data_IF_948491691101
#
_entry.id   IF_948491691101
#
_cell.length_a   1.000
_cell.length_b   1.000
_cell.length_c   1.000
_cell.angle_alpha   90.00
_cell.angle_beta   90.00
_cell.angle_gamma   90.00
#
_symmetry.space_group_name_H-M   'P 1'
#
loop_
_entity.id
_entity.type
_entity.pdbx_description
1 polymer ?
#
# COMPACT_ATOMS: atom_id res chain seq x y z
N UNK A 1 6.14 -23.33 2.79
CA UNK A 1 5.99 -22.02 3.76
C UNK A 1 6.95 -20.50 3.21
N UNK A 2 5.79 -19.62 2.56
CA UNK A 2 7.01 -18.42 2.47
C UNK A 2 7.18 -17.52 3.71
N UNK A 3 8.30 -17.40 3.88
CA UNK A 3 9.18 -17.18 5.07
C UNK A 3 8.54 -15.61 5.45
N UNK A 4 8.00 -15.14 4.88
CA UNK A 4 7.62 -13.14 5.23
C UNK A 4 6.25 -12.98 4.41
N UNK A 5 5.02 -12.71 5.20
CA UNK A 5 3.62 -12.34 5.02
C UNK A 5 3.76 -10.99 4.65
N UNK A 6 4.92 -9.68 4.52
CA UNK A 6 4.23 -8.04 5.24
C UNK A 6 4.57 -7.63 3.74
N UNK A 7 5.42 -8.22 2.70
CA UNK A 7 5.31 -7.85 1.77
C UNK A 7 5.01 -8.74 0.53
N UNK A 8 3.60 -8.55 0.18
CA UNK A 8 3.03 -9.22 -1.00
C UNK A 8 3.11 -8.10 -1.82
N UNK A 9 3.48 -8.31 -2.55
CA UNK A 9 3.02 -7.55 -3.94
C UNK A 9 2.01 -7.81 -4.54
N UNK A 10 0.73 -7.32 -4.34
CA UNK A 10 -0.51 -7.55 -4.84
C UNK A 10 -0.48 -7.28 -6.23
N UNK A 11 0.47 -7.75 -7.09
CA UNK A 11 -0.31 -7.69 -8.76
C UNK A 11 -2.26 -8.74 -8.37
N UNK A 12 -2.95 -7.65 -8.18
CA UNK A 12 -4.50 -8.08 -7.78
C UNK A 12 -4.82 -8.65 -9.35
N UNK A 13 -4.70 -9.47 -9.60
CA UNK A 13 -5.27 -10.25 -10.80
C UNK A 13 -6.56 -11.26 -10.90
N UNK A 14 -7.32 -10.89 -11.81
CA UNK A 14 -8.78 -11.50 -11.32
C UNK A 14 -9.38 -10.39 -11.64
N UNK A 15 -10.91 -11.37 -11.15
CA UNK A 15 -12.31 -10.96 -10.21
C UNK A 15 -12.26 -10.55 -9.19
N UNK A 16 -11.37 -10.95 -8.04
CA UNK A 16 -11.07 -11.00 -6.93
C UNK A 16 -11.23 -9.89 -6.00
N UNK A 17 -12.38 -9.52 -5.18
CA UNK A 17 -13.17 -8.48 -4.87
C UNK A 17 -12.04 -8.39 -3.41
N UNK A 18 -11.13 -7.52 -2.87
CA UNK A 18 -10.31 -7.35 -1.86
C UNK A 18 -10.65 -6.13 -0.91
N UNK A 19 -10.52 -6.16 0.03
CA UNK A 19 -11.08 -4.99 1.08
C UNK A 19 -9.86 -5.18 2.35
N UNK A 20 -9.45 -3.52 2.71
CA UNK A 20 -8.67 -3.53 3.85
C UNK A 20 -9.58 -2.84 4.65
N UNK A 21 -9.37 -3.89 5.75
CA UNK A 21 -10.38 -3.13 7.09
C UNK A 21 -9.82 -2.08 7.72
N UNK A 22 -10.08 -0.70 7.67
CA UNK A 22 -9.96 0.35 8.59
C UNK A 22 -10.54 1.03 9.44
N UNK A 23 -12.17 1.16 9.39
CA UNK A 23 -13.03 1.68 9.93
C UNK A 23 -13.77 0.61 11.12
N UNK A 24 -13.21 -0.22 10.82
CA UNK A 24 -13.64 -1.68 11.65
C UNK A 24 -12.61 -1.67 12.62
N UNK A 25 -11.84 -0.77 13.62
CA UNK A 25 -11.11 -0.93 14.25
C UNK A 25 -11.13 -1.86 15.90
N UNK A 26 -12.32 -2.74 15.77
CA UNK A 26 -12.27 -3.51 16.27
C UNK A 26 -12.31 -5.30 16.01
N UNK A 27 -12.53 -5.20 14.64
CA UNK A 27 -12.58 -6.36 14.02
C UNK A 27 -11.59 -6.90 13.92
N UNK A 28 -10.77 -8.67 14.36
CA UNK A 28 -10.30 -8.91 14.48
C UNK A 28 -9.21 -9.86 12.96
N UNK A 29 -9.89 -8.75 12.07
CA UNK A 29 -9.19 -8.43 10.50
C UNK A 29 -8.58 -7.31 10.11
N UNK A 30 -8.84 -6.29 11.20
CA UNK A 30 -7.95 -4.80 11.25
C UNK A 30 -7.00 -4.60 10.66
N UNK A 31 -6.52 -3.79 9.68
CA UNK A 31 -5.23 -3.65 9.17
C UNK A 31 -4.85 -4.75 8.24
N UNK A 32 -5.77 -5.58 7.73
CA UNK A 32 -5.38 -6.82 6.57
C UNK A 32 -6.10 -6.51 5.16
N UNK A 33 -5.67 -7.18 4.31
CA UNK A 33 -6.36 -7.02 3.17
C UNK A 33 -7.00 -8.65 2.92
N UNK A 34 -8.64 -8.55 2.93
CA UNK A 34 -9.09 -9.91 2.86
C UNK A 34 -9.98 -9.97 1.82
N UNK A 35 -10.18 -11.88 1.42
CA UNK A 35 -11.24 -12.01 0.02
C UNK A 35 -12.51 -11.76 0.74
N UNK A 36 -13.21 -11.52 0.33
CA UNK A 36 -14.97 -10.80 0.54
C UNK A 36 -15.14 -12.60 0.50
N UNK A 37 -15.34 -12.99 -0.44
CA UNK A 37 -15.45 -14.32 -0.63
C UNK A 37 -15.02 -15.24 0.36
N UNK A 38 -14.29 -15.15 1.25
CA UNK A 38 -13.55 -16.37 2.12
C UNK A 38 -13.92 -15.87 3.36
N UNK A 39 -13.83 -14.62 3.52
CA UNK A 39 -14.37 -14.18 5.26
C UNK A 39 -15.49 -14.33 5.38
N UNK A 40 -16.66 -14.05 4.31
CA UNK A 40 -18.47 -13.39 4.24
C UNK A 40 -18.57 -11.73 4.00
N UNK A 41 -19.24 -11.56 3.54
CA UNK A 41 -20.26 -9.92 3.43
C UNK A 41 -20.20 -9.37 4.64
N UNK A 42 -20.72 -9.84 5.60
CA UNK A 42 -20.63 -9.37 7.15
C UNK A 42 -19.17 -8.93 7.59
N UNK A 43 -18.69 -9.58 7.57
CA UNK A 43 -17.15 -9.28 7.70
C UNK A 43 -16.42 -8.64 7.75
N UNK A 44 -16.75 -8.05 5.95
CA UNK A 44 -16.01 -6.89 5.47
C UNK A 44 -17.20 -5.66 5.27
N UNK A 45 -18.64 -5.97 5.99
CA UNK A 45 -19.43 -4.74 5.53
C UNK A 45 -18.87 -3.11 7.03
N UNK A 46 -18.71 -2.15 5.87
CA UNK A 46 -18.52 -1.11 6.47
C UNK A 46 -17.11 -1.01 6.47
N UNK A 47 -16.36 -1.43 5.63
CA UNK A 47 -15.02 -1.48 5.81
C UNK A 47 -14.92 -0.16 4.60
N UNK A 48 -14.28 0.77 4.98
CA UNK A 48 -14.01 2.45 4.12
C UNK A 48 -12.81 2.12 3.22
N UNK A 49 -12.02 1.09 2.77
CA UNK A 49 -11.12 1.12 1.79
C UNK A 49 -10.98 -0.02 1.15
N UNK A 50 -12.47 -0.42 0.40
CA UNK A 50 -12.74 -1.21 -1.01
C UNK A 50 -11.16 -1.01 -1.72
N UNK A 51 -10.78 -2.13 -2.07
CA UNK A 51 -9.81 -2.38 -3.06
C UNK A 51 -10.53 -2.61 -4.12
N UNK A 52 -10.01 -2.73 -5.67
CA UNK A 52 -10.16 -3.04 -7.08
C UNK A 52 -11.01 -2.10 -7.47
N UNK A 53 -11.04 -0.43 -7.14
CA UNK A 53 -11.66 0.46 -7.86
C UNK A 53 -12.31 0.06 -8.82
N UNK A 54 -11.62 -0.27 -10.13
CA UNK A 54 -12.31 -0.67 -11.06
C UNK A 54 -13.13 -1.49 -11.52
N UNK A 55 -13.13 -2.25 -10.26
CA UNK A 55 -14.79 -3.36 -10.37
C UNK A 55 -15.75 -2.30 -10.21
N UNK A 56 -15.59 -1.47 -8.89
CA UNK A 56 -16.69 -1.07 -8.32
C UNK A 56 -17.10 0.98 -8.71
N UNK A 57 -16.21 1.53 -9.42
CA UNK A 57 -15.96 3.12 -9.79
C UNK A 57 -15.59 2.60 -11.44
N UNK A 58 -16.35 2.73 -12.42
CA UNK A 58 -15.56 2.72 -13.65
C UNK A 58 -14.52 2.83 -14.68
N UNK A 59 -13.51 2.06 -14.03
CA UNK A 59 -12.66 1.20 -14.61
C UNK A 59 -11.56 2.21 -13.85
N UNK A 60 -11.76 2.94 -12.54
CA UNK A 60 -10.70 3.38 -12.15
C UNK A 60 -9.43 2.49 -11.72
N UNK A 61 -8.14 2.17 -12.27
CA UNK A 61 -6.86 2.38 -12.21
C UNK A 61 -6.14 1.98 -11.29
N UNK A 62 -6.60 2.62 -9.81
CA UNK A 62 -5.95 3.04 -8.92
C UNK A 62 -4.83 1.63 -8.46
N UNK A 63 -5.86 0.90 -8.04
CA UNK A 63 -6.00 -0.21 -7.75
C UNK A 63 -5.13 -1.61 -8.26
N UNK A 64 -5.27 -1.44 -9.64
CA UNK A 64 -4.68 -1.73 -10.64
C UNK A 64 -3.35 -2.64 -10.02
N UNK A 65 -2.18 -1.84 -10.22
CA UNK A 65 -0.98 -1.99 -9.37
C UNK A 65 -0.58 -2.10 -7.79
N UNK A 66 0.09 -2.45 -7.05
CA UNK A 66 0.04 -1.98 -5.80
C UNK A 66 1.31 -2.92 -4.93
N UNK A 67 1.62 -2.52 -4.25
CA UNK A 67 1.93 -2.84 -3.22
C UNK A 67 1.76 -2.48 -1.60
N UNK A 68 1.57 -3.56 -0.40
CA UNK A 68 1.44 -3.00 1.01
C UNK A 68 2.83 -2.74 1.46
N UNK A 69 2.94 -1.40 2.48
CA UNK A 69 3.79 -1.00 3.31
C UNK A 69 3.51 -1.57 4.29
N UNK A 70 4.28 -2.34 5.38
CA UNK A 70 4.24 -2.70 6.61
C UNK A 70 4.44 -2.17 7.80
N UNK A 71 3.95 -0.97 8.18
CA UNK A 71 4.54 -0.20 8.58
C UNK A 71 3.59 -0.82 10.32
N UNK A 72 2.49 -0.88 10.76
CA UNK A 72 2.27 -1.42 11.57
C UNK A 72 1.56 -3.29 12.01
N UNK A 73 2.25 -4.42 12.02
CA UNK A 73 2.36 -5.35 12.61
C UNK A 73 1.45 -5.90 13.38
N UNK A 74 1.50 -5.04 14.46
CA UNK A 74 0.72 -5.81 15.24
C UNK A 74 -0.69 -5.21 15.44
N UNK A 75 -0.93 -4.82 14.47
CA UNK A 75 -2.44 -3.95 14.25
C UNK A 75 -2.93 -3.19 15.21
N UNK A 76 -2.23 -2.44 16.32
CA UNK A 76 -3.00 -1.83 17.38
C UNK A 76 -4.18 -1.00 16.72
N UNK A 77 -5.56 -0.96 17.43
CA UNK A 77 -6.47 0.09 16.93
C UNK A 77 -5.96 1.45 17.12
N UNK A 78 -6.11 2.27 16.23
CA UNK A 78 -6.04 3.55 16.42
C UNK A 78 -4.64 4.26 16.24
N UNK A 79 -3.75 2.80 15.72
CA UNK A 79 -2.38 3.27 15.43
C UNK A 79 -2.00 3.82 13.88
N UNK A 80 -3.08 3.58 13.43
CA UNK A 80 -3.14 3.93 11.37
C UNK A 80 -2.90 2.42 10.85
N UNK A 81 -3.66 2.23 9.66
CA UNK A 81 -4.15 1.13 8.89
C UNK A 81 -4.32 1.27 7.48
N UNK A 82 -3.79 0.63 7.02
CA UNK A 82 -3.89 0.37 5.60
C UNK A 82 -3.43 0.84 4.59
N UNK A 83 -1.87 1.49 5.16
CA UNK A 83 -0.82 2.15 3.92
C UNK A 83 -0.54 1.04 3.39
N UNK A 84 -0.39 1.71 1.57
CA UNK A 84 -0.04 1.02 0.64
C UNK A 84 0.32 2.32 -0.64
N UNK A 85 1.46 1.39 -1.51
CA UNK A 85 1.70 2.45 -2.77
C UNK A 85 0.88 2.56 -3.46
N UNK A 86 0.53 2.99 -4.61
CA UNK A 86 -0.09 2.69 -5.57
C UNK A 86 -0.68 3.83 -6.75
N UNK A 87 -1.11 3.27 -8.04
CA UNK A 87 -0.83 3.79 -9.15
C UNK A 87 -1.64 5.59 -8.73
N UNK A 88 -1.02 6.78 -9.63
CA UNK A 88 -2.23 8.05 -9.83
C UNK A 88 -3.02 7.57 -10.63
N UNK A 89 -4.26 8.58 -10.17
CA UNK A 89 -5.39 8.53 -11.16
C UNK A 89 -5.01 9.88 -11.93
N UNK A 90 -4.45 10.53 -12.11
CA UNK A 90 -3.91 11.88 -12.37
C UNK A 90 -2.34 12.92 -11.96
N UNK A 91 -1.53 12.90 -12.97
CA UNK A 91 -0.54 13.69 -12.14
C UNK A 91 -0.51 14.36 -11.47
N UNK A 92 0.15 14.34 -10.10
CA UNK A 92 0.25 15.81 -9.26
C UNK A 92 -1.02 15.79 -8.12
N UNK A 93 -1.92 14.82 -8.15
CA UNK A 93 -2.69 14.69 -7.17
C UNK A 93 -2.21 14.59 -5.86
N UNK A 94 -2.34 15.21 -4.92
CA UNK A 94 -2.74 15.29 -4.05
C UNK A 94 -2.94 14.01 -2.81
N UNK A 95 -2.61 13.08 -2.31
CA UNK A 95 -3.68 12.18 -1.18
C UNK A 95 -3.25 12.22 -0.43
N UNK A 96 -4.25 11.98 0.72
CA UNK A 96 -4.06 11.57 2.13
C UNK A 96 -4.06 10.56 2.53
N UNK A 97 -2.70 9.88 3.29
CA UNK A 97 -1.84 8.65 3.85
C UNK A 97 -1.37 7.67 2.60
N UNK A 98 -1.73 7.61 1.54
CA UNK A 98 -1.27 6.72 0.25
C UNK A 98 -0.11 7.86 -0.05
N UNK A 99 1.07 6.38 -0.33
CA UNK A 99 2.04 6.98 -1.70
C UNK A 99 1.91 6.73 -2.88
N UNK A 100 1.69 7.26 -4.06
CA UNK A 100 1.30 7.63 -5.50
C UNK A 100 1.95 7.51 -6.01
N UNK A 101 2.02 6.68 -7.10
CA UNK A 101 3.40 6.91 -8.53
C UNK A 101 2.95 6.52 -9.94
N UNK A 102 3.38 6.97 -10.70
CA UNK A 102 3.13 6.43 -12.34
C UNK A 102 3.26 5.09 -12.07
N UNK A 103 2.74 4.30 -13.64
CA UNK A 103 2.49 2.68 -13.52
C UNK A 103 4.07 2.74 -14.02
N UNK A 104 5.08 2.57 -14.88
CA UNK A 104 6.20 2.94 -15.34
C UNK A 104 7.27 2.65 -13.80
N UNK A 105 7.32 3.55 -12.92
CA UNK A 105 7.44 3.75 -11.76
C UNK A 105 7.26 2.16 -10.90
N UNK A 106 6.18 2.20 -10.57
CA UNK A 106 5.63 1.24 -9.84
C UNK A 106 6.21 -0.30 -10.34
N UNK A 107 6.29 -0.58 -11.80
CA UNK A 107 6.65 -1.90 -12.22
C UNK A 107 8.45 -1.74 -11.73
N UNK A 108 8.89 -1.02 -11.88
CA UNK A 108 10.50 -0.82 -11.81
C UNK A 108 10.92 -1.05 -10.25
N UNK A 109 9.85 -0.86 -9.21
CA UNK A 109 9.75 -1.01 -8.21
C UNK A 109 9.57 -2.49 -7.65
N UNK A 110 8.39 -2.80 -7.88
CA UNK A 110 7.99 -4.34 -7.67
C UNK A 110 8.86 -5.69 -8.41
N UNK A 111 9.53 -4.87 -9.71
CA UNK A 111 10.81 -5.70 -10.63
C UNK A 111 11.72 -5.74 -8.94
N UNK A 112 12.47 -4.65 -8.91
CA UNK A 112 13.68 -4.54 -7.86
C UNK A 112 12.88 -4.82 -6.76
N UNK A 113 12.24 -4.96 -5.78
CA UNK A 113 11.89 -5.42 -4.98
C UNK A 113 11.88 -6.50 -4.21
N UNK A 114 12.65 -6.96 -3.30
CA UNK A 114 13.02 -8.28 -2.88
C UNK A 114 12.27 -8.79 -1.63
N UNK A 115 11.19 -9.58 -1.35
CA UNK A 115 10.97 -9.98 -0.01
C UNK A 115 12.07 -10.10 0.84
N UNK A 116 12.94 -10.91 0.85
CA UNK A 116 13.73 -11.73 1.18
C UNK A 116 15.19 -10.61 1.94
N UNK A 117 15.58 -9.71 0.75
CA UNK A 117 16.27 -8.87 1.17
C UNK A 117 15.83 -7.54 2.33
N UNK A 118 14.81 -7.87 3.25
CA UNK A 118 14.13 -7.44 3.86
C UNK A 118 14.15 -5.60 3.79
N UNK A 119 13.59 -5.11 2.42
CA UNK A 119 13.54 -3.52 2.02
C UNK A 119 12.74 -2.59 3.08
N UNK A 120 13.27 -1.65 3.21
CA UNK A 120 12.71 -0.39 4.13
C UNK A 120 12.28 0.76 3.52
N UNK A 121 10.64 0.56 3.96
CA UNK A 121 10.25 2.12 2.99
C UNK A 121 10.65 2.99 4.33
N UNK A 122 10.88 4.70 3.71
CA UNK A 122 11.35 5.36 4.53
C UNK A 122 10.47 6.94 3.94
N UNK A 123 9.48 7.43 4.60
CA UNK A 123 8.52 9.04 4.26
C UNK A 123 9.43 9.97 5.06
N UNK A 124 10.17 10.83 4.25
CA UNK A 124 10.19 11.84 5.17
C UNK A 124 9.74 13.55 4.35
N UNK A 125 9.97 13.94 5.50
CA UNK A 125 10.22 16.04 4.62
C UNK A 125 11.51 15.96 4.53
N UNK A 126 11.10 16.91 3.16
CA UNK A 126 12.72 17.17 2.00
C UNK A 126 13.39 17.63 3.28
N UNK A 127 12.94 18.66 4.20
CA UNK A 127 13.88 19.07 5.95
C UNK A 127 14.34 17.70 6.42
N UNK A 128 13.91 17.15 6.59
CA UNK A 128 14.53 15.86 7.40
C UNK A 128 15.51 15.42 6.07
N UNK A 129 15.14 14.91 4.81
CA UNK A 129 16.27 14.35 4.23
C UNK A 129 17.19 14.97 3.93
N UNK A 130 17.40 16.64 3.77
CA UNK A 130 18.48 17.29 3.89
C UNK A 130 19.53 17.05 5.38
N UNK A 131 18.51 16.66 6.29
CA UNK A 131 19.10 17.14 7.78
C UNK A 131 20.04 15.28 7.88
N UNK A 132 19.28 14.44 7.51
CA UNK A 132 19.69 12.83 7.45
C UNK A 132 21.09 12.33 6.45
N UNK A 133 20.69 12.83 5.11
CA UNK A 133 21.46 12.39 4.19
C UNK A 133 22.65 12.22 4.60
N UNK A 134 23.78 12.80 5.22
CA UNK A 134 25.01 12.29 5.64
C UNK A 134 24.97 10.70 6.71
N UNK A 135 24.07 11.47 7.24
CA UNK A 135 23.85 10.02 8.66
C UNK A 135 23.80 9.32 8.02
N UNK A 136 22.74 8.89 6.95
CA UNK A 136 21.76 7.69 7.12
C UNK A 136 22.54 7.47 5.51
N UNK A 137 23.71 8.11 5.42
CA UNK A 137 24.06 7.71 3.73
C UNK A 137 22.76 7.55 2.88
N UNK A 138 22.45 8.05 2.49
CA UNK A 138 21.07 8.44 1.64
C UNK A 138 21.51 9.16 0.49
N UNK A 139 21.19 8.01 -0.63
CA UNK A 139 21.50 8.26 -2.21
C UNK A 139 21.11 9.87 -2.51
N UNK A 140 21.76 10.46 -3.20
CA UNK A 140 21.07 11.59 -3.74
C UNK A 140 19.97 11.42 -5.03
N UNK A 141 19.25 12.34 -4.06
CA UNK A 141 17.77 12.80 -4.84
C UNK A 141 18.12 13.06 -6.28
N UNK A 142 17.86 12.33 -7.49
CA UNK A 142 17.88 12.95 -8.81
C UNK A 142 16.72 14.18 -8.69
N UNK A 143 16.80 15.29 -9.60
CA UNK A 143 15.41 16.33 -9.44
C UNK A 143 14.45 15.57 -10.47
N UNK A 144 13.42 15.99 -9.55
CA UNK A 144 12.25 15.08 -10.35
C UNK A 144 11.93 15.91 -11.95
N UNK A 145 11.64 15.14 -13.21
CA UNK A 145 11.66 15.75 -14.48
C UNK A 145 10.71 16.51 -14.58
#
# INVERSE_FOLDING_TARGET
>A
MPKFPWLSSLTQTGNVRRSCLEAMALSPLYNRIVDADRVGADAVAGSTEPRRLELHDDGDRRYAEDFLIGQTPQARHGAGSCIFAQLWRAAGEARAGCTTMEPADMQRLQTWLRPNAAPLFVLQTRKNDEHLRSAWALPATEPAP
#
